data_IF_908963068814
#
_entry.id   IF_908963068814
#
_cell.length_a   1.000
_cell.length_b   1.000
_cell.length_c   1.000
_cell.angle_alpha   90.00
_cell.angle_beta   90.00
_cell.angle_gamma   90.00
#
_symmetry.space_group_name_H-M   'P 1'
#
loop_
_entity.id
_entity.type
_entity.pdbx_description
1 polymer ?
#
# COMPACT_ATOMS: atom_id res chain seq x y z
N UNK A 1 12.48 18.31 21.97
CA UNK A 1 12.17 17.52 20.94
C UNK A 1 11.35 16.09 21.61
N UNK A 2 9.92 16.19 21.52
CA UNK A 2 9.16 15.67 22.19
C UNK A 2 9.19 14.23 22.46
N UNK A 3 8.94 13.72 23.71
CA UNK A 3 9.30 12.38 24.59
C UNK A 3 8.81 11.36 23.73
N UNK A 4 9.68 10.05 23.74
CA UNK A 4 9.39 8.63 23.44
C UNK A 4 7.70 7.99 22.57
N UNK A 5 6.91 8.17 22.07
CA UNK A 5 5.61 8.00 22.06
C UNK A 5 5.10 6.68 22.07
N UNK A 6 6.14 5.70 22.77
CA UNK A 6 6.09 4.83 23.71
C UNK A 6 5.56 5.07 25.08
N UNK A 7 3.98 4.90 25.03
CA UNK A 7 3.10 4.78 26.45
C UNK A 7 2.41 6.19 26.46
N UNK A 8 2.15 6.63 25.26
CA UNK A 8 2.00 8.27 25.06
C UNK A 8 0.41 7.64 24.20
N UNK A 9 0.44 6.54 23.85
CA UNK A 9 -0.70 6.35 22.28
C UNK A 9 -0.87 5.06 22.23
N UNK A 10 -1.87 4.40 21.94
CA UNK A 10 -2.74 3.05 21.96
C UNK A 10 -3.72 2.94 21.09
N UNK A 11 -4.10 1.74 20.22
CA UNK A 11 -5.15 1.58 19.61
C UNK A 11 -6.10 1.16 20.97
N UNK A 12 -7.21 1.29 21.33
CA UNK A 12 -8.19 1.17 22.23
C UNK A 12 -9.37 0.05 21.96
N UNK A 13 -9.23 -0.25 20.21
CA UNK A 13 -10.58 -0.87 19.48
C UNK A 13 -10.02 -1.41 18.49
N UNK A 14 -11.24 -2.33 18.31
CA UNK A 14 -10.87 -2.46 16.29
C UNK A 14 -12.15 -3.52 16.36
N UNK A 15 -12.24 -3.33 14.79
CA UNK A 15 -13.75 -3.72 14.14
C UNK A 15 -13.36 -4.13 12.76
N UNK A 16 -13.89 -5.33 12.63
CA UNK A 16 -13.88 -5.96 11.59
C UNK A 16 -15.62 -6.01 10.59
N UNK A 17 -15.75 -6.36 9.53
CA UNK A 17 -17.15 -6.77 8.92
C UNK A 17 -16.66 -8.54 8.87
N UNK A 18 -17.68 -9.51 8.38
CA UNK A 18 -17.64 -10.84 8.01
C UNK A 18 -17.21 -10.29 7.01
N UNK A 19 -15.93 -11.48 6.92
CA UNK A 19 -15.25 -11.32 5.11
C UNK A 19 -16.74 -12.23 4.11
N UNK A 20 -16.84 -11.44 3.15
CA UNK A 20 -17.74 -12.56 2.41
C UNK A 20 -17.28 -11.93 0.72
N UNK A 21 -17.81 -13.44 0.05
CA UNK A 21 -17.93 -12.85 -1.49
C UNK A 21 -18.74 -12.61 -1.97
N UNK A 22 -19.47 -11.60 -3.01
CA UNK A 22 -20.23 -10.98 -3.62
C UNK A 22 -21.15 -10.50 -1.95
N UNK A 23 -20.60 -9.70 -1.08
CA UNK A 23 -21.91 -9.14 0.08
C UNK A 23 -22.63 -8.71 -0.28
N UNK A 24 -23.29 -8.17 -1.70
CA UNK A 24 -24.42 -7.66 -2.16
C UNK A 24 -24.48 -6.09 -1.06
N UNK A 25 -23.59 -5.25 -0.46
CA UNK A 25 -23.12 -4.48 0.88
C UNK A 25 -22.42 -3.66 0.05
N UNK A 26 -22.82 -2.08 0.79
CA UNK A 26 -21.92 -1.14 -0.15
C UNK A 26 -20.85 -0.90 1.11
N UNK A 27 -20.01 -0.13 0.33
CA UNK A 27 -19.04 -0.14 1.16
C UNK A 27 -18.82 1.08 2.12
N UNK A 28 -19.82 1.77 2.19
CA UNK A 28 -20.44 2.60 3.15
C UNK A 28 -21.30 1.73 4.46
N UNK A 29 -21.98 0.99 4.15
CA UNK A 29 -22.44 0.01 5.39
C UNK A 29 -21.76 -0.47 5.63
N UNK A 30 -20.63 -1.26 5.73
CA UNK A 30 -19.61 -1.90 5.93
C UNK A 30 -18.41 -1.17 6.45
N UNK A 31 -17.90 0.62 6.01
CA UNK A 31 -17.09 0.85 7.07
C UNK A 31 -17.88 1.63 7.99
N UNK A 32 -19.07 1.62 8.33
CA UNK A 32 -20.36 2.17 9.29
C UNK A 32 -20.21 0.90 10.13
N UNK A 33 -20.37 -0.55 10.26
CA UNK A 33 -20.39 -1.66 11.09
C UNK A 33 -18.73 -1.92 11.24
N UNK A 34 -17.78 -1.84 10.84
CA UNK A 34 -16.24 -2.09 10.76
C UNK A 34 -15.90 -0.73 12.20
N UNK A 35 -16.54 0.68 11.92
CA UNK A 35 -15.78 1.67 13.31
C UNK A 35 -17.11 1.36 14.42
N UNK A 36 -18.44 0.93 14.31
CA UNK A 36 -19.22 0.50 15.21
C UNK A 36 -18.80 -0.82 15.84
N UNK A 37 -18.06 -1.58 15.41
CA UNK A 37 -17.74 -2.62 16.28
C UNK A 37 -16.40 -2.46 17.11
N UNK A 38 -15.37 -1.43 16.27
CA UNK A 38 -14.29 -1.13 16.75
C UNK A 38 -14.82 0.33 17.94
N UNK A 39 -15.47 0.98 18.28
CA UNK A 39 -15.96 1.51 19.32
C UNK A 39 -16.70 0.96 20.20
N UNK A 40 -17.49 -0.41 19.58
CA UNK A 40 -18.36 -1.46 21.01
C UNK A 40 -16.94 -1.95 21.83
N UNK A 41 -15.65 -2.52 21.04
CA UNK A 41 -14.79 -2.86 21.60
C UNK A 41 -14.24 -2.03 22.62
N UNK A 42 -13.61 -1.19 22.52
CA UNK A 42 -13.42 0.13 22.36
C UNK A 42 -14.30 0.31 24.21
N UNK A 43 -15.37 0.33 24.11
CA UNK A 43 -16.18 0.82 25.04
C UNK A 43 -16.54 2.31 25.10
N UNK A 44 -16.24 3.15 23.88
CA UNK A 44 -16.54 4.07 23.00
C UNK A 44 -18.09 4.52 22.61
N UNK A 45 -18.82 6.04 22.59
CA UNK A 45 -19.67 6.36 22.00
C UNK A 45 -19.00 7.40 20.76
N UNK A 46 -19.92 7.40 19.73
CA UNK A 46 -19.58 8.30 18.94
C UNK A 46 -18.97 9.88 19.47
N UNK A 47 -19.44 10.55 20.59
CA UNK A 47 -19.16 11.31 20.74
C UNK A 47 -17.68 11.79 21.22
N UNK A 48 -17.07 10.41 21.60
CA UNK A 48 -15.54 10.48 22.12
C UNK A 48 -14.47 10.38 20.90
N UNK A 49 -15.21 10.03 19.60
CA UNK A 49 -14.38 10.38 18.31
C UNK A 49 -14.23 11.64 17.97
N UNK A 50 -13.63 12.12 17.80
CA UNK A 50 -12.97 13.31 17.30
C UNK A 50 -11.98 13.28 16.03
N UNK A 51 -11.69 12.78 15.73
CA UNK A 51 -10.99 12.59 14.49
C UNK A 51 -11.03 11.31 13.31
N UNK A 52 -11.19 11.63 12.30
CA UNK A 52 -11.83 10.09 11.37
C UNK A 52 -10.47 10.18 9.86
N UNK A 53 -9.90 9.30 10.09
CA UNK A 53 -8.77 8.68 8.82
C UNK A 53 -9.07 7.88 7.57
N UNK A 54 -9.19 7.77 6.99
CA UNK A 54 -9.21 6.67 5.49
C UNK A 54 -8.27 6.58 4.67
N UNK A 55 -7.94 5.37 3.86
CA UNK A 55 -7.20 5.49 3.07
C UNK A 55 -7.97 4.45 1.37
N UNK A 56 -7.95 5.53 0.26
CA UNK A 56 -8.57 4.00 -0.82
C UNK A 56 -8.21 5.14 -2.33
N UNK A 57 -8.32 4.28 -3.12
CA UNK A 57 -7.83 4.69 -4.47
C UNK A 57 -9.27 5.01 -4.92
N UNK A 58 -10.03 5.16 -4.81
CA UNK A 58 -11.66 5.36 -4.86
C UNK A 58 -12.26 4.30 -4.37
N UNK A 59 -11.94 3.24 -3.98
CA UNK A 59 -12.62 1.48 -3.92
C UNK A 59 -13.12 1.98 -2.55
N UNK A 60 -13.21 2.86 -1.58
CA UNK A 60 -13.91 3.02 -0.01
C UNK A 60 -14.55 4.18 -0.43
N UNK A 61 -15.48 3.80 0.94
CA UNK A 61 -16.20 5.30 1.24
C UNK A 61 -15.32 6.32 2.03
N UNK A 62 -15.83 7.71 1.62
CA UNK A 62 -14.55 8.91 2.18
C UNK A 62 -15.16 8.92 3.52
N UNK A 63 -13.84 9.68 4.85
CA UNK A 63 -14.54 9.31 5.93
C UNK A 63 -15.39 10.59 6.47
N UNK A 64 -15.62 11.47 5.71
CA UNK A 64 -16.70 12.59 5.91
C UNK A 64 -18.05 11.86 5.27
N UNK A 65 -18.24 10.51 4.69
CA UNK A 65 -19.71 10.48 4.35
C UNK A 65 -20.03 9.17 5.75
N UNK A 66 -18.77 8.57 5.86
CA UNK A 66 -19.28 7.87 7.18
C UNK A 66 -19.52 8.36 8.92
N UNK A 67 -19.02 9.62 8.92
CA UNK A 67 -18.83 10.06 10.14
C UNK A 67 -20.78 10.70 10.39
N UNK A 68 -21.27 10.86 8.83
CA UNK A 68 -22.73 11.32 9.36
C UNK A 68 -23.90 9.68 9.30
N UNK A 69 -23.22 9.06 9.37
CA UNK A 69 -24.12 7.33 9.52
C UNK A 69 -23.86 6.93 11.29
N UNK A 70 -22.78 7.35 11.46
CA UNK A 70 -22.67 7.17 12.92
C UNK A 70 -22.65 8.39 13.88
N UNK A 71 -22.69 9.32 13.08
CA UNK A 71 -22.96 10.61 14.67
C UNK A 71 -21.63 11.19 15.04
N UNK A 72 -20.46 11.06 14.54
CA UNK A 72 -18.94 11.44 14.86
C UNK A 72 -19.28 12.88 14.01
N UNK A 73 -18.46 13.34 14.98
CA UNK A 73 -18.38 15.37 14.93
C UNK A 73 -16.56 15.11 14.77
N UNK A 74 -15.78 14.80 13.84
CA UNK A 74 -14.02 15.21 13.53
C UNK A 74 -13.76 16.72 13.95
N UNK A 75 -12.81 16.99 14.63
CA UNK A 75 -12.24 18.09 14.09
C UNK A 75 -11.40 17.80 13.59
N UNK A 76 -10.53 17.18 13.07
CA UNK A 76 -9.78 16.23 12.02
C UNK A 76 -10.20 15.20 10.84
N UNK A 77 -10.44 15.71 10.10
CA UNK A 77 -10.61 14.45 8.74
C UNK A 77 -9.46 14.66 7.89
N UNK A 78 -9.23 13.23 7.29
CA UNK A 78 -8.59 13.00 5.84
C UNK A 78 -8.73 11.60 5.61
N UNK A 79 -8.78 11.89 3.78
CA UNK A 79 -8.62 10.53 3.42
C UNK A 79 -7.38 10.49 2.34
N UNK A 80 -6.63 9.49 2.80
CA UNK A 80 -5.00 9.59 1.76
C UNK A 80 -5.77 8.55 0.71
N UNK A 81 -5.01 8.99 -0.61
CA UNK A 81 -4.72 8.41 -1.77
C UNK A 81 -3.46 7.07 -1.12
N UNK A 82 -3.87 5.65 -1.86
CA UNK A 82 -2.98 4.72 -1.18
C UNK A 82 -3.34 3.24 -0.70
N UNK A 83 -2.30 2.25 -0.93
CA UNK A 83 -2.49 1.29 -0.98
C UNK A 83 -2.23 0.80 0.47
N UNK A 84 -1.72 -0.68 1.06
CA UNK A 84 -1.70 -1.79 1.59
C UNK A 84 -0.98 -0.72 2.62
N UNK A 85 0.29 -0.08 2.32
CA UNK A 85 1.07 0.83 3.54
C UNK A 85 0.81 2.00 3.98
N UNK A 86 -0.72 2.41 3.21
CA UNK A 86 -1.29 3.55 3.83
C UNK A 86 -1.36 3.76 5.42
N UNK A 87 -1.86 2.28 5.82
CA UNK A 87 -2.32 2.08 7.50
C UNK A 87 -1.30 2.58 8.25
N UNK A 88 0.00 2.23 7.60
CA UNK A 88 0.96 2.81 9.00
C UNK A 88 1.26 4.42 8.80
N UNK A 89 0.57 5.09 7.63
CA UNK A 89 1.32 6.27 7.13
C UNK A 89 -0.14 7.08 8.24
N UNK A 90 -1.68 6.75 7.91
CA UNK A 90 -2.64 7.01 8.80
C UNK A 90 -2.55 6.98 10.47
N UNK A 91 -1.82 6.04 10.58
CA UNK A 91 -1.04 6.16 12.25
C UNK A 91 -0.61 7.11 12.41
N UNK A 92 0.47 7.47 12.16
CA UNK A 92 1.39 8.57 12.12
C UNK A 92 0.74 10.10 11.95
N UNK A 93 -0.17 10.06 11.24
CA UNK A 93 -1.44 11.37 11.08
C UNK A 93 -2.49 11.37 11.83
N UNK A 94 -2.32 10.11 12.30
CA UNK A 94 -3.62 10.38 13.96
C UNK A 94 -2.48 10.98 14.91
N UNK A 95 -1.25 10.51 15.59
CA UNK A 95 -0.56 10.66 16.29
C UNK A 95 0.14 12.06 16.17
N UNK A 96 0.37 12.86 14.86
CA UNK A 96 0.49 13.73 14.50
C UNK A 96 -0.39 14.88 14.99
N UNK A 97 -1.77 14.63 14.86
CA UNK A 97 -3.34 14.97 14.74
C UNK A 97 -3.50 15.17 16.75
N UNK A 98 -3.11 14.34 16.94
CA UNK A 98 -3.46 14.57 18.65
C UNK A 98 -2.27 14.98 19.56
N UNK A 99 -0.95 15.32 18.85
CA UNK A 99 0.39 15.97 19.40
C UNK A 99 0.07 17.33 19.04
N UNK A 100 -0.52 18.21 17.89
CA UNK A 100 -0.98 19.27 17.42
C UNK A 100 -2.33 19.66 18.02
N UNK A 101 -2.80 19.25 19.07
CA UNK A 101 -4.20 19.38 20.21
C UNK A 101 -5.45 19.77 19.02
N UNK A 102 -5.64 18.68 18.09
CA UNK A 102 -6.51 18.41 16.67
C UNK A 102 -7.79 18.07 17.32
N UNK A 103 -7.33 16.45 17.72
CA UNK A 103 -8.13 15.78 18.37
C UNK A 103 -7.75 14.63 19.11
N UNK A 104 -8.34 13.62 19.73
CA UNK A 104 -7.89 13.16 21.15
C UNK A 104 -8.06 11.88 20.71
N UNK A 105 -9.02 11.30 20.13
CA UNK A 105 -9.31 9.94 19.57
C UNK A 105 -9.96 9.89 17.78
N UNK A 106 -8.97 8.99 17.47
CA UNK A 106 -9.05 8.90 15.81
C UNK A 106 -9.55 7.90 15.49
N UNK A 107 -10.81 7.49 14.69
CA UNK A 107 -11.09 6.21 13.95
C UNK A 107 -10.50 6.14 12.45
N UNK A 108 -9.56 5.05 12.48
CA UNK A 108 -9.29 4.68 11.22
C UNK A 108 -9.81 3.73 10.74
N UNK A 109 -10.00 3.73 9.22
CA UNK A 109 -10.58 2.23 8.71
C UNK A 109 -10.30 2.66 7.35
N UNK A 110 -10.92 1.28 6.36
CA UNK A 110 -11.24 0.93 5.19
C UNK A 110 -11.74 0.07 4.99
N UNK A 111 -12.91 -0.04 3.61
CA UNK A 111 -13.85 -0.81 3.55
C UNK A 111 -13.94 -0.58 2.03
N UNK A 112 -14.17 -2.08 1.63
CA UNK A 112 -13.73 -2.39 -0.24
C UNK A 112 -14.40 -3.79 -0.44
N UNK A 113 -15.38 -3.39 -1.46
CA UNK A 113 -16.12 -4.30 -2.30
C UNK A 113 -15.11 -4.86 -3.74
N UNK A 114 -14.23 -5.88 -3.44
CA UNK A 114 -12.96 -6.33 -4.35
C UNK A 114 -14.14 -6.87 -5.30
N UNK A 115 -14.69 -8.06 -5.12
CA UNK A 115 -15.49 -8.99 -5.84
C UNK A 115 -16.53 -7.79 -6.81
N UNK A 116 -17.54 -7.33 -6.24
CA UNK A 116 -18.36 -6.56 -6.85
C UNK A 116 -18.33 -5.15 -6.95
N UNK A 117 -17.76 -4.57 -6.68
CA UNK A 117 -17.13 -3.13 -7.18
C UNK A 117 -15.62 -2.73 -7.34
N UNK A 118 -14.90 -2.08 -7.34
CA UNK A 118 -13.43 -1.76 -7.51
C UNK A 118 -12.90 -3.11 -7.21
N UNK A 119 -12.20 -3.41 -8.22
CA UNK A 119 -11.02 -4.40 -7.65
C UNK A 119 -9.57 -3.91 -8.28
N UNK A 120 -8.80 -3.61 -6.96
CA UNK A 120 -7.61 -3.46 -7.26
C UNK A 120 -6.75 -4.03 -7.40
N UNK A 121 -5.83 -3.99 -8.68
CA UNK A 121 -5.40 -5.06 -9.43
C UNK A 121 -5.87 -5.89 -10.00
N UNK A 122 -6.96 -6.49 -10.44
CA UNK A 122 -7.67 -7.23 -10.93
C UNK A 122 -8.22 -6.80 -12.16
N UNK A 123 -9.15 -8.06 -12.82
CA UNK A 123 -9.91 -7.80 -13.83
C UNK A 123 -11.18 -7.23 -13.80
N UNK A 124 -12.22 -5.87 -14.39
CA UNK A 124 -13.07 -5.19 -14.64
C UNK A 124 -12.86 -3.73 -15.05
N UNK A 125 -14.46 -3.36 -14.93
CA UNK A 125 -14.52 -2.13 -15.74
C UNK A 125 -13.23 -1.11 -15.82
N UNK A 126 -12.68 -0.95 -14.70
CA UNK A 126 -11.14 -0.16 -14.68
C UNK A 126 -10.19 -0.96 -15.32
N UNK A 127 -10.32 -1.87 -15.20
CA UNK A 127 -9.01 -2.85 -16.48
C UNK A 127 -9.19 -2.69 -17.82
N UNK A 128 -10.52 -2.32 -18.29
CA UNK A 128 -10.57 -1.92 -19.71
C UNK A 128 -10.91 -0.04 -20.26
N UNK A 129 -10.83 0.37 -19.20
CA UNK A 129 -10.64 2.07 -19.25
C UNK A 129 -9.05 1.73 -19.72
N UNK A 130 -8.67 2.91 -20.39
CA UNK A 130 -7.72 3.46 -21.64
C UNK A 130 -6.60 3.89 -20.83
N UNK A 131 -5.31 3.37 -20.96
CA UNK A 131 -4.31 3.79 -19.93
C UNK A 131 -3.66 5.19 -20.48
N UNK A 132 -3.85 5.91 -19.63
CA UNK A 132 -2.98 7.58 -19.75
C UNK A 132 -2.72 8.01 -18.75
N UNK A 133 -1.99 9.22 -19.12
CA UNK A 133 -0.70 9.87 -18.27
C UNK A 133 0.05 9.15 -17.24
N UNK A 134 0.09 9.20 -15.76
CA UNK A 134 0.83 8.72 -14.74
C UNK A 134 0.64 7.00 -15.10
N UNK A 135 -0.14 6.56 -15.35
CA UNK A 135 -0.52 5.39 -15.59
C UNK A 135 -0.28 4.53 -16.14
N UNK A 136 0.15 4.75 -17.28
CA UNK A 136 1.57 4.62 -18.53
C UNK A 136 2.01 3.66 -17.78
N UNK A 137 3.04 4.45 -16.70
CA UNK A 137 4.29 3.62 -16.27
C UNK A 137 4.45 2.69 -15.32
N UNK A 138 2.75 3.17 -14.67
CA UNK A 138 2.59 2.18 -13.67
C UNK A 138 1.23 0.78 -14.15
N UNK A 139 0.66 0.67 -14.79
CA UNK A 139 -0.17 -0.51 -14.85
C UNK A 139 0.17 -1.49 -16.09
N UNK A 140 0.69 -0.85 -17.34
CA UNK A 140 1.50 -2.15 -17.82
C UNK A 140 2.48 -3.23 -16.87
N UNK A 141 3.13 -2.53 -16.25
CA UNK A 141 3.81 -2.82 -14.90
C UNK A 141 3.27 -3.27 -13.83
N UNK A 142 1.66 -3.68 -14.00
CA UNK A 142 1.01 -3.94 -12.49
C UNK A 142 1.12 -3.56 -11.59
N UNK A 143 1.42 -2.12 -11.50
CA UNK A 143 1.93 -1.56 -10.03
C UNK A 143 0.47 -0.77 -9.41
N UNK A 144 -0.33 -1.61 -9.34
CA UNK A 144 -1.71 -1.27 -9.15
C UNK A 144 -2.47 -2.26 -8.17
N UNK A 145 -1.43 -3.46 -7.45
CA UNK A 145 -2.00 -4.44 -6.97
C UNK A 145 -0.99 -4.39 -5.62
N UNK A 146 -1.61 -5.00 -4.01
CA UNK A 146 -0.95 -5.06 -3.15
C UNK A 146 0.32 -6.21 -2.82
N UNK A 147 -0.10 -7.50 -4.02
CA UNK A 147 1.00 -8.54 -4.68
C UNK A 147 0.61 -9.03 -5.93
N UNK A 148 1.85 -8.83 -6.97
CA UNK A 148 1.89 -8.85 -8.04
C UNK A 148 2.67 -10.08 -8.89
N UNK A 149 2.43 -11.40 -9.17
CA UNK A 149 3.89 -12.54 -9.43
C UNK A 149 3.39 -12.20 -10.91
N UNK A 150 2.52 -11.98 -12.09
CA UNK A 150 2.44 -11.59 -13.48
C UNK A 150 1.34 -10.29 -13.80
N UNK A 151 1.43 -9.48 -14.62
CA UNK A 151 0.50 -8.45 -15.05
C UNK A 151 -0.90 -8.93 -14.69
N UNK A 152 -1.78 -7.89 -14.68
CA UNK A 152 -2.85 -8.06 -14.30
C UNK A 152 -4.39 -7.77 -15.51
N UNK A 153 -3.08 -7.43 -16.66
CA UNK A 153 -3.67 -6.91 -17.96
C UNK A 153 -3.58 -8.78 -18.88
N UNK A 154 -4.78 -9.41 -19.03
CA UNK A 154 -4.55 -10.53 -19.18
C UNK A 154 -3.70 -10.61 -20.95
N UNK A 155 -4.11 -9.65 -21.89
CA UNK A 155 -2.73 -9.28 -22.97
C UNK A 155 -1.88 -9.44 -23.03
N UNK A 156 -1.09 -8.74 -21.54
CA UNK A 156 0.23 -8.23 -21.81
C UNK A 156 0.93 -9.91 -20.67
N UNK A 157 0.30 -10.73 -20.77
CA UNK A 157 0.72 -11.94 -19.72
C UNK A 157 1.81 -12.55 -20.30
N UNK A 158 1.70 -12.62 -21.80
CA UNK A 158 2.93 -13.09 -22.38
C UNK A 158 4.34 -12.62 -22.65
N UNK A 159 3.90 -10.94 -21.91
CA UNK A 159 4.73 -9.88 -22.73
C UNK A 159 5.56 -9.22 -21.27
N UNK A 160 4.81 -9.37 -20.34
CA UNK A 160 5.86 -9.29 -19.03
C UNK A 160 6.06 -9.84 -18.09
N UNK A 161 6.47 -10.76 -17.95
CA UNK A 161 6.76 -11.81 -17.14
C UNK A 161 7.86 -11.61 -15.86
N UNK A 162 8.13 -10.55 -15.76
CA UNK A 162 9.45 -10.01 -14.66
C UNK A 162 8.66 -9.66 -12.95
N UNK A 163 9.83 -10.23 -12.25
CA UNK A 163 9.09 -10.18 -10.94
C UNK A 163 9.40 -8.50 -10.63
N UNK A 164 8.73 -8.13 -10.10
CA UNK A 164 8.72 -6.41 -9.65
C UNK A 164 9.23 -6.70 -8.23
N UNK A 165 10.28 -6.12 -8.07
CA UNK A 165 11.18 -6.00 -6.84
C UNK A 165 11.05 -4.21 -5.96
N UNK A 166 10.38 -4.10 -4.86
CA UNK A 166 10.33 -2.89 -4.04
C UNK A 166 11.99 -2.94 -3.50
N UNK A 167 12.92 -2.41 -4.28
CA UNK A 167 14.06 -1.63 -4.15
C UNK A 167 14.39 -0.84 -2.63
N UNK A 168 14.94 -1.17 -1.48
CA UNK A 168 15.37 -0.36 -0.48
C UNK A 168 16.92 0.20 -1.08
N UNK A 169 16.65 1.72 -1.66
CA UNK A 169 18.13 1.95 -2.18
C UNK A 169 19.13 2.26 -0.61
N UNK A 170 20.01 1.24 -0.26
CA UNK A 170 21.25 1.48 0.64
C UNK A 170 22.43 2.39 0.03
N UNK A 171 22.30 3.22 -1.15
CA UNK A 171 23.33 3.54 -1.86
C UNK A 171 23.54 5.34 -1.08
N UNK A 172 23.15 5.07 0.04
CA UNK A 172 23.45 6.53 0.82
C UNK A 172 24.47 6.02 1.26
N UNK A 173 25.68 6.11 0.50
CA UNK A 173 27.07 6.31 1.21
C UNK A 173 27.40 7.31 2.44
N UNK A 174 26.46 7.53 3.63
CA UNK A 174 26.86 8.80 4.65
C UNK A 174 25.92 8.05 5.92
N UNK A 175 25.93 8.62 6.76
CA UNK A 175 24.82 8.11 7.95
C UNK A 175 23.32 8.96 7.94
N UNK A 176 22.50 7.86 6.85
CA UNK A 176 21.11 8.16 7.20
C UNK A 176 20.84 8.47 8.78
N UNK A 177 19.52 9.19 8.47
CA UNK A 177 18.83 9.35 9.25
C UNK A 177 17.39 8.92 9.34
N UNK A 178 16.14 8.99 10.27
CA UNK A 178 15.50 8.28 10.34
C UNK A 178 13.81 8.74 9.74
N UNK A 179 14.40 9.42 9.11
CA UNK A 179 13.75 10.36 7.55
C UNK A 179 14.17 10.00 6.17
N UNK A 180 14.98 9.05 6.17
CA UNK A 180 15.65 8.64 4.68
C UNK A 180 15.53 7.29 4.23
N UNK A 181 14.29 7.27 3.73
CA UNK A 181 14.51 6.03 2.62
C UNK A 181 14.12 6.15 1.46
N UNK A 182 14.67 6.46 0.76
CA UNK A 182 14.51 6.00 -1.04
C UNK A 182 13.81 4.66 -1.76
N UNK A 183 12.81 4.50 -2.04
CA UNK A 183 12.04 3.20 -2.38
C UNK A 183 12.00 3.48 -3.97
N UNK A 184 12.73 2.70 -4.54
CA UNK A 184 12.26 2.75 -5.97
C UNK A 184 11.91 1.65 -6.34
N UNK A 185 10.79 1.36 -7.23
CA UNK A 185 10.27 -0.11 -8.02
C UNK A 185 11.11 -0.29 -9.02
N UNK A 186 11.54 -1.48 -9.63
CA UNK A 186 11.77 -1.51 -11.05
C UNK A 186 11.74 -3.06 -11.04
N UNK A 187 12.49 -3.47 -12.52
CA UNK A 187 12.78 -4.74 -12.80
C UNK A 187 13.79 -5.32 -12.32
N UNK A 188 13.92 -6.42 -11.99
CA UNK A 188 15.33 -7.32 -11.96
C UNK A 188 15.43 -7.93 -12.88
N UNK A 189 17.03 -8.11 -13.36
CA UNK A 189 17.46 -8.46 -14.71
C UNK A 189 18.92 -9.02 -14.26
N UNK A 190 18.96 -10.35 -15.30
CA UNK A 190 20.62 -10.78 -15.04
C UNK A 190 21.97 -9.79 -16.04
N UNK A 191 22.47 -10.42 -16.15
CA UNK A 191 23.97 -10.36 -16.85
C UNK A 191 23.69 -9.25 -18.32
N UNK A 192 22.55 -10.06 -18.71
CA UNK A 192 22.48 -9.79 -20.38
C UNK A 192 21.27 -8.87 -20.46
N UNK A 193 20.27 -8.46 -19.58
CA UNK A 193 18.95 -7.65 -19.93
C UNK A 193 18.07 -8.76 -19.98
N UNK A 194 18.02 -9.59 -19.91
CA UNK A 194 17.25 -10.63 -19.95
C UNK A 194 16.85 -10.79 -18.43
N UNK A 195 15.44 -11.47 -18.16
CA UNK A 195 15.01 -11.57 -16.85
C UNK A 195 15.32 -12.33 -15.81
N UNK A 196 15.75 -12.13 -14.24
CA UNK A 196 16.00 -12.86 -13.39
C UNK A 196 15.58 -13.74 -13.16
N UNK A 197 15.95 -15.47 -12.95
CA UNK A 197 15.06 -16.59 -12.56
C UNK A 197 14.39 -16.39 -11.05
N UNK A 198 13.68 -16.56 -11.14
CA UNK A 198 12.63 -16.75 -9.75
C UNK A 198 13.19 -16.93 -8.64
N UNK A 199 13.98 -18.00 -8.59
CA UNK A 199 14.84 -19.02 -7.71
C UNK A 199 16.18 -18.07 -7.41
N UNK A 200 16.13 -17.13 -8.23
CA UNK A 200 17.16 -16.36 -7.42
C UNK A 200 16.95 -14.63 -6.72
N UNK A 201 15.40 -14.48 -7.02
CA UNK A 201 14.78 -13.36 -6.13
C UNK A 201 14.76 -13.70 -4.96
N UNK A 202 15.19 -12.62 -4.20
CA UNK A 202 14.77 -12.26 -2.64
C UNK A 202 14.69 -11.47 -1.91
N UNK A 203 13.88 -11.22 -1.03
CA UNK A 203 13.79 -10.26 -0.05
C UNK A 203 14.79 -9.88 0.85
N UNK A 204 15.67 -8.54 0.58
CA UNK A 204 17.42 -8.33 1.29
C UNK A 204 18.20 -8.89 0.53
N UNK A 205 17.90 -9.29 -0.55
CA UNK A 205 19.09 -9.40 -1.60
C UNK A 205 19.84 -8.26 -2.03
N UNK A 206 21.06 -7.85 -2.26
CA UNK A 206 21.67 -6.95 -2.72
C UNK A 206 21.82 -6.81 -4.35
N UNK A 207 21.41 -5.37 -4.81
CA UNK A 207 20.86 -4.99 -5.86
C UNK A 207 22.01 -3.62 -6.49
N UNK A 208 22.43 -3.88 -7.68
CA UNK A 208 22.44 -2.22 -8.19
C UNK A 208 22.09 -1.64 -9.58
N UNK A 209 21.35 -0.60 -9.20
CA UNK A 209 21.06 0.08 -10.29
C UNK A 209 21.83 -0.22 -11.72
N UNK A 210 20.92 -0.75 -13.20
CA UNK A 210 21.31 -0.21 -14.32
C UNK A 210 20.53 0.48 -14.97
N UNK A 211 21.10 0.74 -16.32
CA UNK A 211 20.22 1.60 -17.19
C UNK A 211 19.93 0.60 -18.77
N UNK A 212 19.06 0.38 -18.73
CA UNK A 212 18.39 -0.19 -20.25
C UNK A 212 18.19 0.49 -21.88
N UNK A 213 19.51 1.04 -22.02
CA UNK A 213 18.55 1.56 -23.45
C UNK A 213 17.79 1.23 -24.53
N UNK A 214 16.84 2.22 -24.15
CA UNK A 214 15.59 2.11 -24.87
C UNK A 214 15.34 2.88 -26.93
N UNK A 215 15.87 3.66 -26.47
CA UNK A 215 15.66 5.00 -28.37
C UNK A 215 16.05 6.41 -27.84
N UNK A 216 16.75 6.88 -28.65
CA UNK A 216 17.11 8.22 -28.88
C UNK A 216 17.42 9.05 -27.74
N UNK A 217 18.98 8.37 -26.34
CA UNK A 217 18.94 8.86 -25.37
C UNK A 217 18.31 8.66 -24.31
N UNK A 218 17.09 8.08 -24.35
CA UNK A 218 16.13 7.45 -22.96
C UNK A 218 16.56 6.23 -22.28
N UNK A 219 16.66 6.25 -21.36
CA UNK A 219 17.24 4.68 -20.43
C UNK A 219 16.73 4.91 -19.18
N UNK A 220 15.70 3.29 -18.93
CA UNK A 220 15.13 2.96 -18.29
C UNK A 220 16.05 2.67 -16.88
N UNK A 221 15.53 2.87 -16.00
CA UNK A 221 16.24 2.60 -14.78
C UNK A 221 15.60 1.06 -14.17
N UNK A 222 16.42 0.08 -13.90
CA UNK A 222 16.40 -1.59 -13.79
C UNK A 222 17.47 -1.93 -12.31
N UNK A 223 16.90 -3.05 -12.38
CA UNK A 223 18.26 -3.31 -11.43
C UNK A 223 18.71 -5.27 -11.48
N UNK A 224 19.65 -5.34 -10.71
CA UNK A 224 20.53 -6.19 -11.25
C UNK A 224 21.21 -6.69 -9.83
N UNK A 225 20.70 -8.34 -9.50
CA UNK A 225 21.74 -9.04 -8.14
C UNK A 225 23.13 -8.66 -8.32
N UNK A 226 23.82 -8.39 -6.86
CA UNK A 226 24.94 -8.17 -6.94
C UNK A 226 25.75 -9.21 -5.92
N UNK A 227 26.51 -9.92 -6.39
CA UNK A 227 27.27 -11.00 -5.66
C UNK A 227 27.72 -10.13 -3.95
N UNK A 228 27.11 -9.19 -3.53
CA UNK A 228 27.42 -8.58 -1.82
C UNK A 228 26.18 -9.68 -0.70
N UNK A 229 26.73 -9.69 0.25
CA UNK A 229 25.89 -10.73 1.03
C UNK A 229 24.97 -9.51 1.64
N UNK A 230 23.78 -10.01 1.99
CA UNK A 230 22.21 -9.61 2.49
C UNK A 230 23.11 -9.20 3.65
N UNK A 231 22.35 -7.70 4.24
CA UNK A 231 23.00 -7.23 5.41
C UNK A 231 21.32 -7.59 5.85
N UNK A 232 21.19 -8.83 6.77
CA UNK A 232 19.68 -9.50 7.47
C UNK A 232 19.20 -10.51 7.29
N UNK A 233 17.77 -10.61 7.72
CA UNK A 233 17.24 -11.74 6.68
C UNK A 233 16.97 -11.76 5.59
N UNK A 234 17.21 -12.97 5.04
CA UNK A 234 16.72 -12.90 3.12
C UNK A 234 15.73 -14.10 3.25
N UNK A 235 14.37 -13.62 2.33
CA UNK A 235 13.51 -14.64 2.46
C UNK A 235 13.12 -14.62 0.58
N UNK A 236 13.31 -15.81 0.38
CA UNK A 236 12.93 -16.04 -1.15
C UNK A 236 11.79 -16.75 -1.14
N UNK A 237 10.71 -16.79 -1.92
CA UNK A 237 9.81 -17.58 -2.74
C UNK A 237 10.40 -19.11 -3.16
N UNK A 238 9.65 -20.17 -2.43
CA UNK A 238 9.94 -21.64 -2.61
C UNK A 238 9.70 -21.59 -3.77
N UNK A 239 9.91 -22.12 -5.31
CA UNK A 239 9.61 -22.50 -6.48
C UNK A 239 8.87 -23.95 -6.16
N UNK A 240 8.04 -24.70 -6.76
CA UNK A 240 7.51 -26.13 -6.59
C UNK A 240 8.66 -26.42 -7.20
N UNK A 241 8.96 -28.08 -6.69
CA UNK A 241 9.72 -28.75 -8.09
C UNK A 241 8.18 -29.00 -8.88
N UNK A 242 9.12 -29.37 -10.23
CA UNK A 242 7.81 -28.95 -11.31
C UNK A 242 8.00 -31.14 -11.52
#
# INVERSE_FOLDING_TARGET
MAGNPRDKYCIVGVGETEYSRASGRTTRAMGAEAIRNAMNDAGLTPGDIDGMLSYHGGDSTPATSIQYDLGIRPNFYMDCSGGGSSTEALVGLAIGAIEAGMCDTVAIFRSMNGYSNIRIGGTGARASAPIGGMDLMKRPYGLISAVVAHTVIPSFRDLTPFAIVLVELDEQRGQPDEHDGLRITGNLMDANFDMEKEENVGIGKRVEACFLPVEDGFKLLQWRLIDEPAQGFTWAHQVPEA
#
